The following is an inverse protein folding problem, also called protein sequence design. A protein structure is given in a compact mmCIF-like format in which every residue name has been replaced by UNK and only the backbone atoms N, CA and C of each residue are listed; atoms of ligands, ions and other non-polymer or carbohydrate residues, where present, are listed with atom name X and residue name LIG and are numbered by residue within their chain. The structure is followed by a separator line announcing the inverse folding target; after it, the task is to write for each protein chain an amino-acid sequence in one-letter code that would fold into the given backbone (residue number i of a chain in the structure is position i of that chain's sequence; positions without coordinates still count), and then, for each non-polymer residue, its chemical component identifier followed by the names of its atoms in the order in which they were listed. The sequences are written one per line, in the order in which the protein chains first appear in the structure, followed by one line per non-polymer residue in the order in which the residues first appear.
data_IF_109456459459
#
_entry.id   IF_109456459459
#
_cell.length_a   1.000
_cell.length_b   1.000
_cell.length_c   1.000
_cell.angle_alpha   90.00
_cell.angle_beta   90.00
_cell.angle_gamma   90.00
#
_symmetry.space_group_name_H-M   'P 1'
#
loop_
_entity.id
_entity.type
_entity.pdbx_description
1 polymer ?
#
# COMPACT_ATOMS: atom_id res chain seq x y z
N UNK A 1 14.70 -6.78 -3.88
CA UNK A 1 15.99 -5.75 -3.54
C UNK A 1 15.83 -4.92 -1.72
N UNK A 2 16.75 -5.58 -1.22
CA UNK A 2 17.11 -4.85 0.07
C UNK A 2 16.86 -3.57 -0.06
N UNK A 3 17.64 -2.68 -0.61
CA UNK A 3 17.77 -1.43 -1.04
C UNK A 3 16.51 -0.50 -1.43
N UNK A 4 15.53 -1.34 -2.09
CA UNK A 4 14.47 -1.05 -2.55
C UNK A 4 13.66 -0.38 -1.29
N UNK A 5 13.78 -2.11 -0.23
CA UNK A 5 12.92 -2.18 1.19
C UNK A 5 13.61 -1.24 2.06
N UNK A 6 14.72 -0.71 2.18
CA UNK A 6 15.28 0.19 3.13
C UNK A 6 14.93 1.57 3.04
N UNK A 7 14.94 1.69 1.26
CA UNK A 7 14.51 3.28 0.70
C UNK A 7 12.72 3.59 1.35
N UNK A 8 12.52 2.79 0.89
CA UNK A 8 10.63 2.71 1.05
C UNK A 8 10.74 3.04 3.06
N UNK A 9 11.13 1.87 3.74
CA UNK A 9 11.29 2.64 5.08
C UNK A 9 11.82 3.80 5.85
N UNK A 10 12.75 3.95 5.08
CA UNK A 10 13.55 5.35 5.35
C UNK A 10 12.42 6.81 5.36
N UNK A 11 11.62 6.64 3.78
CA UNK A 11 10.73 7.54 3.11
C UNK A 11 9.35 7.24 4.38
N UNK A 12 8.96 6.37 4.74
CA UNK A 12 7.85 6.38 5.60
C UNK A 12 7.97 6.79 6.74
N UNK A 13 9.24 6.71 7.68
CA UNK A 13 9.84 7.27 9.00
C UNK A 13 9.92 8.63 9.11
N UNK A 14 10.47 9.21 7.90
CA UNK A 14 11.40 10.53 7.51
C UNK A 14 9.87 11.39 7.35
N UNK A 15 8.79 11.04 6.44
CA UNK A 15 7.88 12.02 6.74
C UNK A 15 7.27 11.95 8.01
N UNK A 16 6.72 10.54 9.20
CA UNK A 16 6.38 10.86 9.92
C UNK A 16 7.29 11.86 11.04
N UNK A 17 8.88 12.01 10.69
CA UNK A 17 9.46 12.95 11.84
C UNK A 17 8.99 13.98 10.99
N UNK A 18 9.29 14.48 9.89
CA UNK A 18 8.94 15.97 9.01
C UNK A 18 7.49 16.13 9.66
N UNK A 19 6.70 15.33 10.01
CA UNK A 19 4.84 15.58 10.34
C UNK A 19 4.78 16.95 11.63
N UNK A 20 6.54 16.65 12.43
CA UNK A 20 6.33 16.88 13.85
C UNK A 20 6.62 18.59 13.22
N UNK A 21 7.60 18.80 12.47
CA UNK A 21 7.73 20.60 12.46
C UNK A 21 7.17 20.96 11.29
N UNK A 22 7.09 20.44 10.40
CA UNK A 22 5.86 21.60 9.04
C UNK A 22 4.45 22.46 9.94
N UNK A 23 3.77 21.91 10.61
CA UNK A 23 2.99 22.86 11.33
C UNK A 23 3.75 24.16 11.70
N UNK A 24 5.04 24.22 11.39
CA UNK A 24 5.75 25.27 12.54
C UNK A 24 5.79 26.54 10.84
N UNK A 25 5.90 26.01 10.18
CA UNK A 25 6.20 26.62 8.93
C UNK A 25 4.80 26.87 8.04
N UNK A 26 3.97 25.91 8.28
CA UNK A 26 2.39 26.19 7.64
C UNK A 26 1.40 25.63 9.22
N UNK A 27 0.52 26.90 9.49
CA UNK A 27 0.02 25.90 10.72
C UNK A 27 -1.39 25.07 10.37
N UNK A 28 -1.66 25.05 8.89
CA UNK A 28 -2.77 24.32 8.44
C UNK A 28 -1.83 22.29 7.65
N UNK A 29 -0.70 22.72 7.57
CA UNK A 29 0.22 21.42 7.09
C UNK A 29 -0.04 20.00 7.59
N UNK A 30 -0.19 19.43 6.93
CA UNK A 30 -0.24 17.99 7.37
C UNK A 30 0.18 17.15 6.47
N UNK A 31 0.96 16.04 7.04
CA UNK A 31 1.98 14.61 6.56
C UNK A 31 1.48 13.61 6.45
N UNK A 32 0.80 13.31 5.54
CA UNK A 32 0.63 11.36 5.94
C UNK A 32 1.40 10.87 5.15
N UNK A 33 1.60 9.34 4.98
CA UNK A 33 2.17 8.40 3.88
C UNK A 33 1.00 7.22 3.31
N UNK A 34 1.16 6.77 2.92
CA UNK A 34 0.17 5.97 1.89
C UNK A 34 0.86 4.66 1.90
N UNK A 35 0.86 3.52 2.21
CA UNK A 35 1.71 2.36 1.97
C UNK A 35 1.24 1.44 1.24
N UNK A 36 0.65 1.16 -0.34
CA UNK A 36 0.08 -0.03 -0.59
C UNK A 36 0.79 -1.27 -0.81
N UNK A 37 0.06 -2.01 -0.93
CA UNK A 37 0.51 -3.47 -1.19
C UNK A 37 0.89 -3.74 -2.99
N UNK A 38 0.31 -4.98 -3.13
CA UNK A 38 0.53 -4.96 -4.51
C UNK A 38 -0.27 -4.45 -5.24
N UNK A 39 -0.25 -3.38 -6.25
CA UNK A 39 -1.57 -2.31 -6.85
C UNK A 39 -1.34 -3.27 -8.41
N UNK A 40 -2.91 -2.95 -8.96
CA UNK A 40 -3.19 -3.70 -9.92
C UNK A 40 -2.71 -2.57 -11.43
N UNK A 41 -1.66 -2.32 -11.13
CA UNK A 41 -1.16 -1.03 -12.22
C UNK A 41 -0.76 -1.82 -13.87
N UNK A 42 -0.87 -1.18 -14.52
CA UNK A 42 -0.59 -1.79 -16.22
C UNK A 42 0.97 -2.41 -16.11
N UNK A 43 2.26 -1.68 -14.87
CA UNK A 43 3.45 -2.85 -15.11
C UNK A 43 3.13 -3.49 -14.70
N UNK A 44 2.09 -4.18 -13.05
CA UNK A 44 2.00 -5.33 -12.37
C UNK A 44 1.31 -6.17 -13.26
N UNK A 45 0.21 -5.43 -14.09
CA UNK A 45 -0.08 -6.81 -15.13
C UNK A 45 1.06 -7.40 -16.51
N UNK A 46 2.11 -6.31 -16.72
CA UNK A 46 2.75 -6.97 -18.03
C UNK A 46 3.81 -7.48 -17.07
N UNK A 47 3.98 -7.61 -15.84
CA UNK A 47 4.45 -8.23 -15.05
C UNK A 47 4.21 -9.59 -14.65
N UNK A 48 2.34 -9.30 -14.62
CA UNK A 48 2.37 -11.20 -14.56
C UNK A 48 2.09 -11.93 -15.94
N UNK A 49 1.95 -11.33 -17.36
CA UNK A 49 2.11 -11.76 -18.43
C UNK A 49 3.38 -12.26 -18.67
N UNK A 50 3.94 -11.60 -18.36
CA UNK A 50 5.47 -11.94 -18.27
C UNK A 50 6.40 -13.25 -17.91
N UNK A 51 5.59 -13.04 -16.63
CA UNK A 51 6.41 -13.91 -15.77
C UNK A 51 5.34 -15.42 -14.71
N UNK A 52 4.17 -15.19 -15.61
CA UNK A 52 3.49 -16.18 -15.68
C UNK A 52 2.03 -16.15 -13.89
N UNK A 53 1.67 -17.22 -13.91
CA UNK A 53 0.49 -17.69 -13.06
C UNK A 53 1.59 -17.78 -11.52
N UNK A 54 2.83 -18.85 -11.90
CA UNK A 54 3.23 -18.93 -10.47
C UNK A 54 3.13 -17.47 -9.79
N UNK A 55 3.90 -16.25 -10.35
CA UNK A 55 4.63 -15.12 -10.47
C UNK A 55 3.07 -14.37 -9.78
N UNK A 56 1.96 -14.28 -10.54
CA UNK A 56 1.15 -12.90 -9.95
C UNK A 56 0.50 -14.23 -8.76
N UNK A 57 0.53 -15.58 -8.61
CA UNK A 57 0.35 -16.33 -7.07
C UNK A 57 1.26 -15.57 -6.53
N UNK A 58 2.06 -15.88 -6.16
CA UNK A 58 3.03 -15.26 -5.39
C UNK A 58 3.36 -13.81 -4.51
N UNK A 59 2.92 -13.03 -5.40
CA UNK A 59 2.60 -11.44 -5.51
C UNK A 59 1.64 -10.75 -4.77
N UNK A 60 0.75 -11.88 -5.35
CA UNK A 60 -0.80 -11.17 -4.68
C UNK A 60 -1.43 -12.24 -3.76
N UNK A 61 -1.83 -13.51 -4.44
CA UNK A 61 -3.08 -14.12 -2.93
C UNK A 61 -2.07 -15.02 -2.39
N UNK A 62 -0.91 -15.30 -2.72
CA UNK A 62 -0.10 -15.99 -1.62
C UNK A 62 -0.15 -15.60 -0.39
N UNK A 63 -0.10 -14.05 -0.36
CA UNK A 63 0.31 -13.29 0.54
C UNK A 63 -0.53 -12.53 1.34
N UNK A 64 -1.50 -11.61 0.61
CA UNK A 64 -2.60 -10.92 0.75
C UNK A 64 -3.89 -11.52 1.35
N UNK A 65 -4.26 -10.96 2.35
CA UNK A 65 -6.18 -11.56 3.04
C UNK A 65 -6.57 -11.67 1.92
N UNK A 66 -7.17 -10.44 1.23
CA UNK A 66 -7.99 -10.51 0.10
C UNK A 66 -8.15 -11.47 -1.25
N UNK A 67 -6.62 -11.94 -1.19
CA UNK A 67 -6.68 -12.94 -2.24
C UNK A 67 -6.16 -12.01 -3.74
N UNK A 68 -6.24 -10.73 -3.63
CA UNK A 68 -6.16 -9.80 -4.87
C UNK A 68 -5.50 -8.77 -4.80
N UNK A 69 -4.97 -8.45 -5.91
CA UNK A 69 -3.94 -6.86 -6.24
C UNK A 69 -4.96 -5.86 -5.41
N UNK A 70 -4.10 -4.67 -4.91
CA UNK A 70 -5.12 -3.65 -4.63
C UNK A 70 -5.77 -2.82 -5.88
N UNK A 71 -6.80 -2.56 -6.23
CA UNK A 71 -6.90 -1.08 -6.53
C UNK A 71 -6.17 -0.07 -7.01
N UNK A 72 -6.46 0.37 -8.35
CA UNK A 72 -5.63 1.49 -8.23
C UNK A 72 -6.54 2.38 -7.72
N UNK A 73 -7.63 3.12 -7.91
CA UNK A 73 -8.64 3.82 -7.25
C UNK A 73 -8.85 3.53 -5.83
N UNK A 74 -8.74 1.96 -5.20
CA UNK A 74 -8.75 2.79 -3.69
C UNK A 74 -7.48 3.29 -2.88
N UNK A 75 -6.28 2.65 -3.41
CA UNK A 75 -5.00 4.01 -3.40
C UNK A 75 -5.31 5.09 -3.52
N UNK A 76 -5.96 5.54 -5.15
CA UNK A 76 -6.19 6.78 -4.91
C UNK A 76 -7.27 7.77 -4.05
N UNK A 77 -8.31 6.62 -3.43
CA UNK A 77 -9.61 7.25 -2.64
C UNK A 77 -8.86 7.78 -1.77
N UNK A 78 -8.12 6.74 -1.12
CA UNK A 78 -7.34 6.99 0.37
C UNK A 78 -6.08 8.75 -0.18
N UNK A 79 -5.85 8.74 -0.81
CA UNK A 79 -4.97 10.09 -1.03
C UNK A 79 -6.05 11.32 -1.04
N UNK A 80 -7.31 10.93 -1.49
CA UNK A 80 -8.42 12.17 -1.53
C UNK A 80 -8.81 12.21 -0.58
N UNK A 81 -9.23 11.78 0.62
CA UNK A 81 -9.22 11.00 2.04
C UNK A 81 -8.97 11.87 3.11
N UNK A 82 -6.86 11.83 2.70
CA UNK A 82 -5.91 12.60 3.00
C UNK A 82 -5.31 14.30 2.87
N UNK A 83 -6.57 14.60 1.37
CA UNK A 83 -6.15 15.22 1.19
C UNK A 83 -6.99 16.69 1.68
N UNK A 84 -8.55 15.57 2.08
CA UNK A 84 -9.71 16.57 2.48
C UNK A 84 -9.99 16.95 4.15
N UNK A 85 -10.18 17.70 3.68
CA UNK A 85 -10.30 18.96 5.72
C UNK A 85 -11.94 18.34 6.24
N UNK A 86 -12.84 18.21 4.94
CA UNK A 86 -13.98 17.40 5.71
C UNK A 86 -13.95 16.16 6.46
N UNK A 87 -13.14 14.90 5.86
CA UNK A 87 -12.83 13.87 6.09
C UNK A 87 -11.37 13.42 7.03
N UNK A 88 -10.27 14.54 6.89
CA UNK A 88 -9.48 14.14 7.35
C UNK A 88 -8.47 15.12 8.03
N UNK A 89 -8.99 16.56 8.32
CA UNK A 89 -8.15 17.44 8.75
C UNK A 89 -7.19 16.96 10.06
N UNK A 90 -7.84 15.98 11.25
CA UNK A 90 -7.32 15.79 12.26
C UNK A 90 -6.21 14.72 11.76
N UNK A 91 -6.22 14.34 11.13
CA UNK A 91 -5.37 13.01 10.45
C UNK A 91 -3.72 13.71 9.86
N UNK A 92 -2.67 13.37 10.68
CA UNK A 92 -1.47 13.84 10.38
C UNK A 92 -0.67 13.17 11.56
N UNK A 93 0.52 12.71 10.41
CA UNK A 93 1.74 11.79 11.06
C UNK A 93 1.93 10.71 10.60
N UNK A 94 0.68 9.82 10.05
CA UNK A 94 -0.16 8.84 10.09
C UNK A 94 0.59 7.62 8.85
N UNK A 95 0.58 6.70 8.61
CA UNK A 95 0.87 5.26 8.10
C UNK A 95 0.35 4.87 7.51
N UNK A 96 -1.22 4.84 6.93
CA UNK A 96 -2.01 4.63 6.43
C UNK A 96 -1.72 3.54 5.06
N UNK A 97 -2.17 1.84 5.21
CA UNK A 97 -1.51 0.61 4.90
C UNK A 97 -2.83 0.87 4.18
N UNK A 98 -2.79 0.32 2.79
CA UNK A 98 -3.85 -0.13 1.66
C UNK A 98 -3.02 -1.24 0.74
N UNK A 99 -3.23 -1.87 1.21
CA UNK A 99 -2.52 -3.46 1.08
C UNK A 99 -3.59 -5.00 0.98
N UNK A 100 -4.59 -4.69 1.45
CA UNK A 100 -5.50 -5.92 1.44
C UNK A 100 -4.80 -6.70 2.81
N UNK A 101 -4.44 -6.24 3.69
CA UNK A 101 -4.30 -7.43 4.70
C UNK A 101 -2.65 -8.45 4.29
N UNK A 102 -1.72 -7.46 3.40
CA UNK A 102 -0.18 -8.46 3.44
C UNK A 102 0.06 -8.79 4.35
N UNK A 103 0.63 -9.59 4.76
CA UNK A 103 1.41 -10.05 6.15
C UNK A 103 2.88 -10.86 5.92
N UNK A 104 2.40 -11.05 4.69
CA UNK A 104 4.41 -11.43 4.17
C UNK A 104 4.68 -13.01 4.36
N UNK A 105 3.34 -13.44 5.22
CA UNK A 105 3.03 -15.20 5.58
C UNK A 105 2.75 -15.99 4.23
N UNK A 106 2.54 -16.81 4.11
CA UNK A 106 1.78 -17.76 3.13
C UNK A 106 0.74 -18.23 3.56
N UNK A 107 -0.12 -17.72 3.13
CA UNK A 107 -2.00 -16.88 3.55
C UNK A 107 -3.12 -17.98 3.13
N UNK A 108 -2.65 -18.14 1.81
CA UNK A 108 -3.44 -18.88 0.90
C UNK A 108 -2.38 -19.80 0.13
N UNK A 109 -3.22 -21.27 0.21
CA UNK A 109 -2.47 -22.34 -1.20
C UNK A 109 -3.24 -22.51 -2.13
N UNK A 110 -3.06 -22.81 -3.45
CA UNK A 110 -3.47 -22.60 -4.51
C UNK A 110 -4.86 -23.51 -4.39
N UNK A 111 -5.01 -24.71 -3.81
CA UNK A 111 -6.36 -25.49 -3.62
C UNK A 111 -7.64 -24.91 -2.85
N UNK A 112 -7.12 -23.82 -1.26
CA UNK A 112 -8.02 -23.03 -0.53
C UNK A 112 -8.35 -21.81 -1.47
N UNK A 113 -7.57 -21.60 -2.55
CA UNK A 113 -8.06 -20.65 -3.35
C UNK A 113 -9.50 -20.69 -4.32
N UNK A 114 -8.91 -21.91 -5.09
CA UNK A 114 -10.25 -22.56 -5.85
C UNK A 114 -11.49 -22.79 -5.19
N UNK A 115 -11.48 -23.73 -3.62
CA UNK A 115 -12.81 -23.51 -2.90
C UNK A 115 -13.50 -22.26 -2.54
N UNK A 116 -13.20 -20.95 -2.63
CA UNK A 116 -13.29 -19.71 -2.35
C UNK A 116 -14.40 -19.07 -3.32
N UNK A 117 -14.86 -19.39 -4.42
CA UNK A 117 -15.74 -19.45 -5.51
C UNK A 117 -17.08 -19.56 -4.90
#
# INVERSE_FOLDING_TARGET
MPAYAAAKAAVQRGLQSLARDVPMVFGKARVNAVAPGVVGTSRFREECERCGEQWRWAETEATVGTARPVPVEDVTRTFLVLASDHFSNRTHGQLQHVNGGKTGSLMWMPDQLAQRQ
#
